data_IF_489328323014
#
_entry.id   IF_489328323014
#
_cell.length_a   1.000
_cell.length_b   1.000
_cell.length_c   1.000
_cell.angle_alpha   90.00
_cell.angle_beta   90.00
_cell.angle_gamma   90.00
#
_symmetry.space_group_name_H-M   'P 1'
#
loop_
_entity.id
_entity.type
_entity.pdbx_description
1 polymer ?
#
# COMPACT_ATOMS: atom_id res chain seq x y z
N UNK A 1 14.03 25.60 -6.27
CA UNK A 1 13.06 25.13 -5.06
C UNK A 1 11.74 24.14 -5.32
N UNK A 2 11.68 22.85 -5.61
CA UNK A 2 10.49 22.11 -5.90
C UNK A 2 9.45 22.30 -5.39
N UNK A 3 8.88 23.26 -5.85
CA UNK A 3 7.36 23.56 -5.18
C UNK A 3 6.69 22.40 -5.40
N UNK A 4 6.01 21.86 -3.89
CA UNK A 4 4.95 20.63 -4.30
C UNK A 4 3.62 21.02 -3.72
N UNK A 5 2.72 20.89 -4.27
CA UNK A 5 1.54 20.97 -4.55
C UNK A 5 0.73 19.67 -3.95
N UNK A 6 -0.06 20.38 -2.26
CA UNK A 6 -0.99 19.07 -1.55
C UNK A 6 -1.98 19.08 -1.31
N UNK A 7 -3.02 18.07 -1.31
CA UNK A 7 -4.37 18.01 -1.34
C UNK A 7 -3.84 17.96 0.01
N UNK A 8 -5.09 18.32 0.88
CA UNK A 8 -5.29 17.66 2.29
C UNK A 8 -7.17 17.89 2.49
N UNK A 9 -7.36 16.62 2.71
CA UNK A 9 -8.72 16.55 2.71
C UNK A 9 -9.10 15.80 4.68
N UNK A 10 -9.64 16.53 4.61
CA UNK A 10 -9.96 16.66 6.59
C UNK A 10 -11.08 17.20 6.70
N UNK A 11 -12.01 16.13 7.44
CA UNK A 11 -13.35 16.37 8.08
C UNK A 11 -13.61 17.90 9.14
N UNK A 12 -12.45 17.45 10.14
CA UNK A 12 -12.00 17.96 11.08
C UNK A 12 -11.89 19.65 10.80
N UNK A 13 -12.52 20.44 11.75
CA UNK A 13 -12.34 22.04 11.75
C UNK A 13 -11.10 22.78 12.19
N UNK A 14 -10.03 21.95 12.66
CA UNK A 14 -8.43 22.10 12.89
C UNK A 14 -8.10 23.30 12.21
N UNK A 15 -7.69 24.69 12.74
CA UNK A 15 -6.77 25.56 11.87
C UNK A 15 -5.46 24.79 11.77
N UNK A 16 -5.93 24.46 9.90
CA UNK A 16 -4.51 23.63 9.38
C UNK A 16 -3.17 25.35 8.84
N UNK A 17 -3.69 26.48 9.62
CA UNK A 17 -3.14 27.56 9.28
C UNK A 17 -1.52 27.39 10.05
N UNK A 18 -1.34 26.66 11.18
CA UNK A 18 0.40 26.45 11.72
C UNK A 18 0.45 25.66 10.41
N UNK A 19 0.13 24.71 10.23
CA UNK A 19 0.58 23.59 8.97
C UNK A 19 0.98 24.03 7.94
N UNK A 20 0.19 25.12 7.38
CA UNK A 20 0.35 25.74 6.08
C UNK A 20 1.27 26.61 5.96
N UNK A 21 1.51 27.28 6.71
CA UNK A 21 2.73 28.12 6.99
C UNK A 21 3.88 27.50 7.11
N UNK A 22 4.39 26.31 8.05
CA UNK A 22 5.41 25.77 8.42
C UNK A 22 5.34 24.84 7.07
N UNK A 23 4.78 24.33 6.40
CA UNK A 23 5.68 23.53 5.28
C UNK A 23 5.36 23.98 4.06
N UNK A 24 4.95 25.49 4.25
CA UNK A 24 5.15 26.44 2.97
C UNK A 24 7.09 27.32 3.04
N UNK A 25 7.09 26.99 4.14
CA UNK A 25 8.70 27.57 4.19
C UNK A 25 9.41 26.55 3.55
N UNK A 26 9.06 25.27 4.04
CA UNK A 26 9.64 23.70 2.84
C UNK A 26 9.33 23.80 1.75
N UNK A 27 8.69 24.39 0.61
CA UNK A 27 8.30 24.39 -0.45
C UNK A 27 6.91 23.65 -0.73
N UNK A 28 6.03 23.37 0.12
CA UNK A 28 5.15 22.78 0.35
C UNK A 28 3.23 23.58 0.09
N UNK A 29 2.88 23.43 -1.24
CA UNK A 29 1.87 24.44 -1.35
C UNK A 29 0.37 23.82 -0.84
N UNK A 30 -0.15 23.99 -0.15
CA UNK A 30 -1.31 22.90 0.42
C UNK A 30 -2.33 23.66 0.32
N UNK A 31 -3.49 23.05 -0.49
CA UNK A 31 -4.97 22.80 -0.75
C UNK A 31 -5.58 22.31 0.60
N UNK A 32 -6.60 22.80 1.11
CA UNK A 32 -7.61 22.21 1.37
C UNK A 32 -8.79 22.12 1.47
N UNK A 33 -9.58 21.02 2.17
CA UNK A 33 -10.99 20.41 1.28
C UNK A 33 -11.85 19.83 2.29
N UNK A 34 -12.99 19.94 2.62
CA UNK A 34 -13.78 19.21 3.45
C UNK A 34 -14.60 18.29 2.95
N UNK A 35 -14.62 18.47 1.42
CA UNK A 35 -15.66 18.03 0.67
C UNK A 35 -14.97 16.77 -0.69
N UNK A 36 -15.47 15.66 -0.42
CA UNK A 36 -14.98 14.58 -1.89
C UNK A 36 -15.30 15.34 -3.20
N UNK A 37 -16.42 15.59 -3.58
CA UNK A 37 -16.83 16.56 -4.94
C UNK A 37 -15.86 17.55 -5.35
N UNK A 38 -15.30 18.27 -4.19
CA UNK A 38 -14.46 19.49 -4.14
C UNK A 38 -12.98 19.27 -4.31
N UNK A 39 -12.60 17.86 -3.71
CA UNK A 39 -11.32 17.47 -3.62
C UNK A 39 -10.94 17.08 -5.13
N UNK A 40 -11.92 16.16 -5.64
CA UNK A 40 -11.84 15.39 -7.28
C UNK A 40 -11.67 16.72 -7.91
N UNK A 41 -12.82 17.66 -7.86
CA UNK A 41 -12.61 18.68 -8.66
C UNK A 41 -11.18 19.38 -9.13
N UNK A 42 -10.59 19.67 -7.82
CA UNK A 42 -9.09 20.20 -7.54
C UNK A 42 -7.90 19.33 -7.93
N UNK A 43 -8.06 17.64 -7.87
CA UNK A 43 -7.27 16.57 -8.59
C UNK A 43 -7.30 16.70 -9.71
N UNK A 44 -8.49 17.24 -10.95
CA UNK A 44 -8.34 16.88 -11.95
C UNK A 44 -7.85 18.54 -12.26
N UNK A 45 -8.17 19.29 -11.84
CA UNK A 45 -7.54 20.90 -12.13
C UNK A 45 -6.34 21.22 -12.00
N UNK A 46 -5.48 20.37 -11.28
CA UNK A 46 -4.10 20.59 -10.66
C UNK A 46 -3.59 19.52 -10.43
N UNK A 47 -2.25 19.30 -10.75
CA UNK A 47 -1.50 18.48 -10.62
C UNK A 47 -0.76 18.49 -9.03
N UNK A 48 -1.09 17.84 -8.42
CA UNK A 48 -0.73 16.95 -7.55
C UNK A 48 0.25 15.96 -6.77
N UNK A 49 1.18 16.40 -6.18
CA UNK A 49 2.07 15.52 -5.97
C UNK A 49 1.92 14.61 -4.62
N UNK A 50 0.82 14.70 -3.71
CA UNK A 50 0.42 14.09 -2.98
C UNK A 50 -1.01 14.08 -2.23
N UNK A 51 -1.64 13.71 -1.97
CA UNK A 51 -2.85 13.65 -0.76
C UNK A 51 -2.67 13.44 0.42
N UNK A 52 -3.04 13.82 1.14
CA UNK A 52 -3.72 13.58 2.90
C UNK A 52 -4.85 13.68 2.96
N UNK A 53 -5.22 12.46 3.21
CA UNK A 53 -7.21 12.23 3.42
C UNK A 53 -6.92 11.25 4.97
N UNK A 54 -8.40 12.24 5.34
CA UNK A 54 -8.22 11.85 6.80
C UNK A 54 -9.09 10.43 6.88
N UNK A 55 -9.08 9.47 7.97
CA UNK A 55 -9.31 8.38 7.62
C UNK A 55 -11.52 8.36 7.65
N UNK A 56 -11.79 9.47 8.09
CA UNK A 56 -13.03 9.38 7.66
C UNK A 56 -13.84 10.08 6.61
N UNK A 57 -12.66 10.40 5.92
CA UNK A 57 -13.26 10.57 4.56
C UNK A 57 -12.82 9.38 3.40
N UNK A 58 -11.51 8.86 4.43
CA UNK A 58 -10.88 7.56 3.28
C UNK A 58 -11.94 6.65 3.19
N UNK A 59 -12.80 6.60 4.38
CA UNK A 59 -13.60 5.37 4.32
C UNK A 59 -14.76 5.30 3.27
N UNK A 60 -14.80 6.64 2.33
CA UNK A 60 -15.35 6.32 1.39
C UNK A 60 -14.80 6.46 0.24
N UNK A 61 -15.07 4.70 -0.09
CA UNK A 61 -14.02 4.00 -1.27
C UNK A 61 -13.97 4.74 -2.20
N UNK A 62 -14.90 6.00 -2.77
CA UNK A 62 -15.40 6.05 -4.37
C UNK A 62 -14.43 7.42 -4.36
N UNK A 63 -14.22 7.86 -3.25
CA UNK A 63 -13.39 9.04 -3.26
C UNK A 63 -11.69 8.73 -3.56
N UNK A 64 -11.42 7.56 -2.52
CA UNK A 64 -9.85 6.97 -2.71
C UNK A 64 -9.45 6.99 -4.40
N UNK A 65 -10.49 6.05 -4.97
CA UNK A 65 -10.66 5.57 -6.43
C UNK A 65 -10.66 6.83 -7.44
N UNK A 66 -11.59 7.32 -7.45
CA UNK A 66 -11.53 8.92 -7.63
C UNK A 66 -10.36 9.83 -7.88
N UNK A 67 -9.96 10.23 -6.72
CA UNK A 67 -8.49 10.92 -6.67
C UNK A 67 -7.39 9.91 -7.69
N UNK A 68 -7.22 8.50 -7.41
CA UNK A 68 -6.19 7.63 -7.92
C UNK A 68 -6.73 7.81 -10.14
N UNK A 69 -8.33 8.02 -10.09
CA UNK A 69 -8.52 8.12 -11.32
C UNK A 69 -8.48 9.73 -12.08
N UNK A 70 -8.32 10.52 -11.02
CA UNK A 70 -7.73 11.94 -11.45
C UNK A 70 -6.41 12.15 -11.57
N UNK A 71 -5.92 11.65 -10.93
CA UNK A 71 -3.98 11.87 -10.79
C UNK A 71 -3.78 10.37 -10.71
N UNK A 72 -3.38 9.74 -11.85
CA UNK A 72 -2.75 8.15 -11.64
C UNK A 72 -1.67 8.32 -11.28
N UNK A 73 -1.25 7.56 -10.12
CA UNK A 73 -0.27 7.17 -9.05
C UNK A 73 0.31 8.55 -8.25
N UNK A 74 -0.69 9.17 -7.99
CA UNK A 74 -1.03 10.06 -6.92
C UNK A 74 -0.60 9.54 -5.57
N UNK A 75 0.52 9.35 -4.77
CA UNK A 75 0.35 8.99 -3.59
C UNK A 75 -0.90 9.06 -2.40
N UNK A 76 -0.96 8.39 -1.96
CA UNK A 76 -2.30 8.66 -0.52
C UNK A 76 -1.51 8.57 0.77
N UNK A 77 -1.72 9.29 1.51
CA UNK A 77 -0.99 9.37 2.79
C UNK A 77 -2.70 9.56 3.80
N UNK A 78 -2.87 8.48 4.56
CA UNK A 78 -3.89 8.69 5.66
C UNK A 78 -3.60 9.41 6.62
N UNK A 79 -4.27 10.45 7.19
CA UNK A 79 -4.31 10.79 8.40
C UNK A 79 -5.13 10.07 9.51
N UNK A 80 -4.50 9.26 10.63
CA UNK A 80 -5.55 8.54 11.55
C UNK A 80 -5.62 9.04 12.85
N UNK A 81 -6.85 8.55 13.83
CA UNK A 81 -6.91 8.92 14.75
C UNK A 81 -6.66 7.63 16.00
N UNK A 82 -6.08 7.95 17.13
CA UNK A 82 -5.51 6.81 17.69
C UNK A 82 -6.18 5.38 18.22
N UNK A 83 -7.85 6.08 18.19
CA UNK A 83 -9.06 4.84 18.59
C UNK A 83 -9.32 4.15 17.23
N UNK A 84 -9.02 3.49 17.12
CA UNK A 84 -8.28 2.10 16.07
C UNK A 84 -9.80 1.29 16.26
N UNK A 85 -10.41 1.73 15.10
CA UNK A 85 -11.19 0.66 14.21
C UNK A 85 -10.02 0.40 13.23
N UNK A 86 -10.31 -0.86 12.80
CA UNK A 86 -9.40 -1.99 11.81
C UNK A 86 -9.45 -1.14 10.63
N UNK A 87 -8.90 -0.44 10.01
CA UNK A 87 -8.87 0.49 8.51
C UNK A 87 -9.32 -0.80 7.31
N UNK A 88 -10.56 -0.02 6.61
CA UNK A 88 -11.19 -1.17 5.74
C UNK A 88 -10.57 -1.42 4.55
N UNK A 89 -10.33 -2.61 3.90
CA UNK A 89 -9.58 -3.44 3.36
C UNK A 89 -9.38 -2.36 1.50
N UNK A 90 -9.98 -1.73 1.38
CA UNK A 90 -9.86 -0.30 -0.02
C UNK A 90 -8.97 0.51 0.45
N UNK A 91 -8.97 1.29 1.38
CA UNK A 91 -7.73 1.83 2.31
C UNK A 91 -6.72 1.65 2.04
N UNK A 92 -6.77 0.60 2.85
CA UNK A 92 -5.21 -0.28 2.89
C UNK A 92 -4.63 -0.55 1.88
N UNK A 93 -5.11 -0.71 0.75
CA UNK A 93 -4.76 -1.14 -0.59
C UNK A 93 -4.47 0.33 -1.33
N UNK A 94 -4.70 1.25 -0.92
CA UNK A 94 -4.80 2.32 -1.74
C UNK A 94 -3.39 3.68 -0.82
N UNK A 95 -3.64 3.19 0.30
CA UNK A 95 -2.85 4.15 1.13
C UNK A 95 -1.15 4.07 0.27
N UNK A 96 -0.66 4.79 0.69
CA UNK A 96 0.79 4.87 0.57
C UNK A 96 1.47 4.61 1.41
N UNK A 97 1.20 5.55 2.83
CA UNK A 97 1.59 6.06 3.83
C UNK A 97 0.33 5.96 4.89
N UNK A 98 0.80 6.09 6.03
CA UNK A 98 -0.40 6.22 7.38
C UNK A 98 0.39 7.05 8.48
N UNK A 99 -0.09 8.76 8.81
CA UNK A 99 0.16 9.42 10.14
C UNK A 99 -1.02 9.23 10.98
N UNK A 100 -0.15 9.23 12.24
CA UNK A 100 -1.06 9.33 13.54
C UNK A 100 -1.58 10.62 13.94
N UNK A 101 -2.57 11.15 14.11
CA UNK A 101 -3.22 12.34 14.87
C UNK A 101 -2.81 11.63 16.53
N UNK A 102 -1.74 12.94 16.96
CA UNK A 102 -1.71 13.83 16.86
C UNK A 102 -0.49 13.66 16.37
N UNK A 103 0.23 15.01 15.55
CA UNK A 103 1.63 14.72 14.53
C UNK A 103 1.98 16.07 14.79
N UNK A 104 3.40 16.01 14.28
CA UNK A 104 4.07 17.55 14.36
C UNK A 104 4.11 17.72 13.05
N UNK A 105 4.59 19.12 12.75
CA UNK A 105 5.06 19.56 11.76
C UNK A 105 6.32 18.93 10.97
N UNK A 106 7.20 18.51 11.81
CA UNK A 106 8.65 17.69 11.50
C UNK A 106 7.75 16.24 10.78
N UNK A 107 7.34 15.65 11.92
CA UNK A 107 6.67 14.34 11.43
C UNK A 107 5.82 14.66 10.31
N UNK A 108 5.06 15.36 10.22
CA UNK A 108 4.81 15.29 8.67
C UNK A 108 5.24 15.42 7.61
N UNK A 109 6.34 16.60 7.45
CA UNK A 109 7.23 16.69 6.59
C UNK A 109 8.40 15.55 5.96
N UNK A 110 8.88 15.01 6.94
CA UNK A 110 9.45 13.97 7.09
C UNK A 110 8.62 12.71 6.13
N UNK A 111 7.42 12.44 6.41
CA UNK A 111 6.49 11.84 5.80
C UNK A 111 6.47 12.01 4.43
N UNK A 112 6.25 13.51 3.96
CA UNK A 112 6.24 14.00 2.63
C UNK A 112 7.25 14.07 1.70
N UNK A 113 8.23 14.83 2.65
CA UNK A 113 9.47 14.49 1.67
C UNK A 113 9.73 12.89 1.49
N UNK A 114 9.55 11.96 2.01
CA UNK A 114 9.84 10.23 1.89
C UNK A 114 8.88 9.76 0.63
N UNK A 115 7.55 10.04 1.15
CA UNK A 115 6.65 9.51 -0.22
C UNK A 115 7.13 10.31 -1.33
N UNK A 116 6.92 11.68 -1.36
CA UNK A 116 7.47 11.76 -2.59
C UNK A 116 8.94 11.45 -3.48
N UNK A 117 9.58 11.23 -2.58
CA UNK A 117 10.92 10.63 -2.87
C UNK A 117 10.97 9.30 -4.02
N UNK A 118 10.02 8.39 -3.23
CA UNK A 118 9.47 6.95 -3.67
C UNK A 118 8.50 7.57 -4.68
N UNK A 119 7.53 7.96 -4.72
CA UNK A 119 6.78 8.42 -6.13
C UNK A 119 7.50 9.35 -7.42
N UNK A 120 8.53 9.73 -6.93
CA UNK A 120 9.46 10.19 -7.68
C UNK A 120 10.42 9.32 -8.49
N UNK A 121 10.82 8.08 -8.11
CA UNK A 121 12.00 7.19 -8.11
C UNK A 121 10.59 6.08 -8.66
N UNK A 122 9.30 5.74 -8.31
CA UNK A 122 8.33 4.95 -8.75
C UNK A 122 8.50 5.84 -10.41
N UNK A 123 8.36 7.05 -10.46
CA UNK A 123 8.11 7.26 -12.18
C UNK A 123 8.89 7.55 -12.75
N UNK A 124 10.21 7.54 -12.37
CA UNK A 124 11.48 7.36 -12.94
C UNK A 124 11.86 6.03 -13.64
N UNK A 125 11.62 4.96 -12.38
CA UNK A 125 11.81 3.80 -13.09
C UNK A 125 10.15 3.02 -14.19
N UNK A 126 9.28 3.55 -13.77
CA UNK A 126 8.06 3.29 -15.16
C UNK A 126 8.43 4.23 -16.28
N UNK A 127 8.83 5.37 -16.59
CA UNK A 127 9.74 5.89 -17.43
C UNK A 127 10.68 5.30 -18.20
N UNK A 128 11.70 4.85 -17.73
CA UNK A 128 12.80 4.05 -18.08
C UNK A 128 12.46 2.84 -18.42
N UNK A 129 11.35 1.98 -17.99
CA UNK A 129 11.37 0.36 -18.26
C UNK A 129 9.86 0.81 -19.61
N UNK A 130 9.48 1.94 -19.87
CA UNK A 130 9.01 2.09 -20.97
C UNK A 130 9.69 2.52 -22.25
N UNK A 131 10.71 3.52 -21.79
CA UNK A 131 11.55 3.40 -22.90
C UNK A 131 12.24 2.47 -23.42
N UNK A 132 12.80 1.48 -22.68
CA UNK A 132 13.33 0.16 -22.80
C UNK A 132 12.56 -0.63 -23.29
N UNK A 133 10.89 -0.84 -23.30
CA UNK A 133 9.89 -1.43 -23.74
C UNK A 133 9.44 -1.13 -25.30
N UNK A 134 9.93 0.02 -25.21
CA UNK A 134 9.92 0.92 -26.71
C UNK A 134 10.82 0.62 -27.58
N UNK A 135 11.97 0.28 -26.89
CA UNK A 135 13.25 0.46 -27.76
C UNK A 135 13.03 -1.38 -28.19
N UNK A 136 12.42 -2.12 -27.34
CA UNK A 136 12.53 -3.58 -27.48
C UNK A 136 11.48 -3.55 -28.61
N UNK A 137 10.15 -3.05 -28.33
CA UNK A 137 9.25 -3.51 -29.19
C UNK A 137 9.55 -3.50 -30.96
N UNK A 138 10.28 -3.25 -31.75
CA UNK A 138 10.48 -3.91 -32.65
C UNK A 138 10.79 -5.45 -32.57
N UNK A 139 11.96 -6.26 -31.55
CA UNK A 139 11.92 -7.32 -31.57
C UNK A 139 10.96 -8.36 -30.64
N UNK A 140 10.04 -7.85 -30.28
CA UNK A 140 8.96 -8.34 -29.73
C UNK A 140 8.30 -9.00 -30.82
N UNK A 141 8.05 -9.27 -32.31
CA UNK A 141 7.54 -9.47 -33.11
C UNK A 141 7.24 -11.26 -33.12
N UNK A 142 7.67 -11.84 -32.30
CA UNK A 142 7.79 -13.44 -32.16
C UNK A 142 6.95 -13.67 -30.54
N UNK A 143 5.54 -13.32 -31.14
CA UNK A 143 4.78 -14.17 -29.95
C UNK A 143 4.46 -13.83 -28.75
N UNK A 144 4.47 -12.57 -27.72
CA UNK A 144 3.84 -12.35 -26.43
C UNK A 144 3.02 -11.01 -26.60
N UNK A 145 1.56 -11.90 -26.31
CA UNK A 145 0.23 -11.09 -26.48
C UNK A 145 0.57 -10.03 -25.08
N UNK A 146 -0.08 -9.24 -25.20
CA UNK A 146 -0.18 -7.76 -24.46
C UNK A 146 -0.99 -7.75 -23.41
N UNK A 147 -0.85 -8.75 -22.51
CA UNK A 147 -1.56 -8.70 -21.17
C UNK A 147 -1.10 -9.60 -19.96
N UNK A 148 0.17 -9.95 -19.86
CA UNK A 148 1.04 -10.06 -18.72
C UNK A 148 1.43 -9.22 -17.81
N UNK A 149 1.06 -9.62 -16.61
CA UNK A 149 1.48 -9.00 -15.07
C UNK A 149 2.86 -9.34 -14.76
N UNK A 150 3.73 -8.09 -14.67
CA UNK A 150 4.68 -7.99 -13.46
C UNK A 150 6.35 -9.03 -13.95
N UNK A 151 7.17 -8.69 -14.37
CA UNK A 151 8.33 -9.30 -15.24
C UNK A 151 8.71 -10.75 -13.85
N UNK A 152 8.50 -11.69 -14.27
CA UNK A 152 8.54 -13.64 -13.85
C UNK A 152 10.23 -13.33 -13.65
N UNK A 153 10.85 -12.71 -12.80
CA UNK A 153 12.20 -12.76 -12.31
C UNK A 153 12.94 -11.89 -11.46
N UNK A 154 12.05 -11.34 -10.49
CA UNK A 154 11.89 -11.26 -8.84
C UNK A 154 12.25 -12.73 -8.30
N UNK A 155 13.31 -12.71 -7.72
CA UNK A 155 13.41 -14.04 -7.27
C UNK A 155 12.36 -14.35 -5.76
N UNK A 156 11.97 -15.35 -5.20
CA UNK A 156 11.38 -15.20 -4.18
C UNK A 156 11.94 -14.41 -2.81
N UNK A 157 13.52 -15.00 -2.77
CA UNK A 157 14.48 -14.28 -2.62
C UNK A 157 14.74 -12.43 -2.27
N UNK A 158 14.16 -12.12 -3.04
CA UNK A 158 14.70 -10.71 -3.61
C UNK A 158 13.50 -9.83 -2.97
N UNK A 159 12.01 -10.10 -3.23
CA UNK A 159 11.00 -9.91 -2.72
C UNK A 159 11.15 -10.45 -1.03
N UNK A 160 11.68 -11.29 -0.67
CA UNK A 160 11.63 -11.69 1.01
C UNK A 160 12.71 -11.29 1.58
N UNK A 161 13.74 -10.63 0.94
CA UNK A 161 15.12 -9.75 1.22
C UNK A 161 14.44 -8.30 1.64
N UNK A 162 13.94 -7.87 0.70
CA UNK A 162 13.24 -6.06 0.60
C UNK A 162 12.80 -6.29 1.74
N UNK A 163 11.47 -6.93 1.84
CA UNK A 163 10.32 -6.92 2.77
C UNK A 163 10.95 -6.99 4.11
N UNK A 164 12.34 -8.26 4.85
CA UNK A 164 12.39 -8.40 5.68
C UNK A 164 13.95 -7.63 6.27
N UNK A 165 14.25 -6.19 4.72
CA UNK A 165 14.57 -5.16 5.96
C UNK A 165 14.27 -3.86 6.10
N UNK A 166 12.59 -4.34 5.71
CA UNK A 166 11.52 -3.09 6.36
C UNK A 166 11.47 -3.42 7.58
N UNK A 167 11.32 -4.85 8.16
CA UNK A 167 10.80 -5.44 9.29
C UNK A 167 12.21 -5.14 10.38
N UNK A 168 12.82 -5.86 9.54
CA UNK A 168 14.31 -6.38 10.77
C UNK A 168 14.62 -4.95 11.84
N UNK A 169 14.83 -3.82 11.02
CA UNK A 169 14.89 -2.28 11.64
C UNK A 169 13.96 -1.68 12.85
N UNK A 170 12.62 -2.00 12.78
CA UNK A 170 11.49 -2.27 13.41
C UNK A 170 11.18 -2.96 14.72
N UNK A 171 12.51 -4.15 14.54
CA UNK A 171 12.40 -5.16 16.20
C UNK A 171 12.44 -4.85 17.58
N UNK A 172 13.13 -3.64 17.78
CA UNK A 172 13.01 -3.24 19.32
C UNK A 172 11.84 -3.25 19.81
N UNK A 173 10.83 -3.42 19.00
CA UNK A 173 9.46 -3.35 19.42
C UNK A 173 9.35 -4.91 19.57
N UNK A 174 9.36 -6.08 19.40
CA UNK A 174 8.43 -7.46 18.93
C UNK A 174 9.01 -8.53 20.30
N UNK A 175 10.43 -7.80 20.97
CA UNK A 175 11.14 -8.66 22.22
C UNK A 175 12.18 -9.48 21.66
N UNK A 176 13.06 -9.57 22.31
CA UNK A 176 14.34 -10.62 22.26
C UNK A 176 13.71 -11.83 21.50
N UNK A 177 14.21 -12.21 20.20
CA UNK A 177 14.05 -13.95 20.47
C UNK A 177 12.63 -14.34 19.27
N UNK A 178 11.71 -13.33 19.12
CA UNK A 178 10.41 -13.37 18.62
C UNK A 178 10.50 -13.48 17.16
N UNK A 179 11.14 -12.74 16.01
CA UNK A 179 11.50 -12.33 14.67
C UNK A 179 11.51 -14.07 14.21
N UNK A 180 12.18 -14.56 14.65
CA UNK A 180 12.41 -15.91 13.70
C UNK A 180 10.74 -16.52 13.72
N UNK A 181 10.49 -16.92 14.50
CA UNK A 181 8.34 -16.89 14.65
C UNK A 181 7.52 -16.20 13.97
N UNK A 182 7.61 -15.03 14.26
CA UNK A 182 6.95 -14.14 13.42
C UNK A 182 6.72 -14.16 11.97
N UNK A 183 8.24 -14.09 11.33
CA UNK A 183 8.17 -13.91 10.26
C UNK A 183 7.92 -15.48 9.54
N UNK A 184 8.57 -16.38 10.11
CA UNK A 184 8.67 -18.01 9.74
C UNK A 184 6.56 -18.22 9.73
N UNK A 185 6.07 -18.06 10.85
CA UNK A 185 4.64 -17.63 11.20
C UNK A 185 3.54 -16.95 10.14
N UNK A 186 4.35 -15.71 9.13
CA UNK A 186 3.45 -14.85 8.64
C UNK A 186 3.89 -15.64 7.40
N UNK A 187 5.16 -16.15 6.63
CA UNK A 187 5.27 -16.67 5.80
C UNK A 187 4.33 -18.33 5.12
N UNK A 188 4.33 -18.91 6.46
CA UNK A 188 3.68 -20.33 6.50
C UNK A 188 2.17 -19.83 6.36
N UNK A 189 1.13 -18.97 6.75
CA UNK A 189 0.29 -18.52 6.69
C UNK A 189 0.14 -18.11 5.33
N UNK A 190 0.79 -17.24 4.89
CA UNK A 190 0.46 -16.62 3.21
C UNK A 190 0.69 -17.99 2.28
N UNK A 191 1.49 -19.03 2.29
CA UNK A 191 1.80 -20.24 1.80
C UNK A 191 0.33 -21.21 1.88
N UNK A 192 0.05 -21.59 2.79
CA UNK A 192 -1.37 -22.15 3.31
C UNK A 192 -2.54 -21.50 2.98
N UNK A 193 -2.50 -19.88 2.65
CA UNK A 193 -3.88 -19.86 2.18
C UNK A 193 -3.30 -19.46 1.00
N UNK A 194 -2.57 -19.47 0.23
CA UNK A 194 -2.87 -19.50 -1.25
C UNK A 194 -2.67 -21.08 -2.17
N UNK A 195 -2.25 -22.25 -1.44
CA UNK A 195 -2.40 -23.34 -1.60
C UNK A 195 -4.14 -23.91 -1.16
N UNK A 196 -4.33 -23.70 -0.42
CA UNK A 196 -6.23 -23.68 -0.56
C UNK A 196 -7.23 -22.95 -1.04
N UNK A 197 -6.28 -21.68 -1.60
CA UNK A 197 -7.36 -21.23 -2.50
C UNK A 197 -7.39 -21.77 -3.69
N UNK A 198 -6.17 -22.57 -4.44
CA UNK A 198 -5.84 -23.49 -5.91
C UNK A 198 -6.61 -24.25 -4.93
N UNK A 199 -6.49 -25.22 -4.10
CA UNK A 199 -7.31 -26.03 -3.95
C UNK A 199 -8.38 -26.21 -4.08
N UNK A 200 -9.52 -24.77 -3.95
CA UNK A 200 -10.68 -24.39 -3.60
C UNK A 200 -11.42 -24.92 -2.40
N UNK A 201 -10.38 -24.65 -1.39
CA UNK A 201 -10.67 -25.27 0.16
C UNK A 201 -10.72 -26.79 0.30
N UNK A 202 -10.30 -27.74 -0.36
CA UNK A 202 -10.08 -29.30 -0.85
C UNK A 202 -8.36 -29.22 0.01
N UNK A 203 -8.82 -29.71 1.51
CA UNK A 203 -7.64 -29.73 2.76
C UNK A 203 -6.78 -31.11 1.98
N UNK A 204 -7.65 -32.16 1.62
CA UNK A 204 -6.60 -33.25 1.52
C UNK A 204 -6.03 -33.19 0.00
N UNK A 205 -6.42 -32.34 -0.90
CA UNK A 205 -5.12 -32.16 -2.09
C UNK A 205 -4.05 -31.02 -2.15
N UNK A 206 -4.68 -30.24 -1.16
CA UNK A 206 -3.46 -29.30 -0.40
C UNK A 206 -2.63 -30.05 0.67
N UNK A 207 -3.00 -30.77 1.23
CA UNK A 207 -1.65 -31.77 2.17
C UNK A 207 -0.91 -32.52 1.25
N UNK A 208 -1.79 -32.75 0.51
CA UNK A 208 -0.49 -33.40 -0.38
C UNK A 208 0.06 -32.09 -1.29
N UNK A 209 -0.33 -31.57 -2.32
CA UNK A 209 0.25 -30.44 -2.76
C UNK A 209 1.34 -29.85 -1.20
N UNK A 210 1.28 -29.57 -0.33
CA UNK A 210 2.39 -29.09 0.64
C UNK A 210 3.36 -30.19 1.07
N UNK A 211 3.02 -31.43 0.71
CA UNK A 211 3.71 -32.40 1.46
C UNK A 211 3.72 -32.55 3.12
N UNK A 212 2.57 -32.08 3.60
CA UNK A 212 2.48 -32.18 5.08
C UNK A 212 1.57 -33.43 5.11
N UNK A 213 0.95 -34.00 6.49
CA UNK A 213 -0.05 -34.83 7.02
C UNK A 213 -0.84 -33.93 6.88
N UNK A 214 -2.45 -34.25 6.46
CA UNK A 214 -3.61 -33.45 6.47
C UNK A 214 -4.33 -32.88 8.44
N UNK A 215 -3.61 -33.99 8.79
CA UNK A 215 -4.14 -33.58 10.18
C UNK A 215 -2.94 -32.17 10.68
N UNK A 216 -1.84 -32.22 10.50
CA UNK A 216 -1.12 -31.17 10.64
C UNK A 216 -1.96 -29.99 9.68
N UNK A 217 -1.84 -30.09 8.75
CA UNK A 217 -2.73 -28.82 8.28
C UNK A 217 -3.81 -28.51 8.81
N UNK A 218 -4.43 -29.24 9.23
CA UNK A 218 -5.80 -28.84 10.00
C UNK A 218 -5.54 -28.08 11.57
N UNK A 219 -4.42 -28.85 11.64
CA UNK A 219 -4.19 -27.84 12.68
C UNK A 219 -3.67 -26.37 13.03
N UNK A 220 -2.98 -25.93 11.85
CA UNK A 220 -2.34 -24.81 11.09
C UNK A 220 -3.63 -23.57 10.30
N UNK A 221 -4.50 -24.48 10.04
CA UNK A 221 -5.42 -23.69 9.12
C UNK A 221 -6.32 -22.92 10.54
N UNK A 222 -6.35 -24.01 11.47
CA UNK A 222 -6.96 -23.22 12.83
C UNK A 222 -6.02 -22.57 13.53
N UNK A 223 -5.02 -22.79 13.99
CA UNK A 223 -3.73 -21.99 14.59
C UNK A 223 -3.45 -20.42 13.78
N UNK A 224 -4.01 -20.46 11.74
CA UNK A 224 -3.99 -18.94 11.65
C UNK A 224 -5.29 -18.78 11.59
N UNK A 225 -6.43 -18.66 11.41
CA UNK A 225 -7.70 -18.70 11.20
C UNK A 225 -8.42 -18.71 9.93
N UNK A 226 -7.94 -19.48 9.24
CA UNK A 226 -8.26 -19.69 7.47
C UNK A 226 -9.09 -20.92 7.32
N UNK A 227 -10.33 -20.58 7.47
CA UNK A 227 -11.36 -20.92 7.29
C UNK A 227 -11.87 -20.95 5.71
N UNK A 228 -11.83 -22.68 5.89
CA UNK A 228 -12.47 -22.76 3.87
C UNK A 228 -13.65 -21.96 3.67
N UNK A 229 -14.00 -21.16 2.62
CA UNK A 229 -14.85 -20.75 1.70
C UNK A 229 -15.72 -21.91 1.76
N UNK A 230 -17.19 -21.61 2.26
CA UNK A 230 -18.12 -23.23 3.00
C UNK A 230 -19.00 -23.18 1.47
N UNK A 231 -18.99 -24.26 0.40
CA UNK A 231 -19.81 -24.86 -0.50
C UNK A 231 -20.73 -24.79 0.40
N UNK A 232 -21.96 -23.78 -0.23
CA UNK A 232 -23.26 -23.87 -0.03
C UNK A 232 -23.83 -24.90 -0.83
N UNK A 233 -25.08 -25.68 -0.45
CA UNK A 233 -24.91 -27.14 -1.36
C UNK A 233 -26.32 -26.77 -2.24
#
# INVERSE_FOLDING_TARGET
MVQAKILVLDSDTQPYEPLKSGLAEHGYEIHTTMKAMEALSLAGAHPYQAALVSLSMAQDGDLLLGLQAECPGLPLIIVSCPEVRPMPPPVVQLADNTVGKPFTLDTLRLMLDRTLELALLRSRLRRERRDWGEALAPLATNGATADEPAPIGASLDEVLVQKLRTIVPNMEVLGRGTLYRAVLSHVEKLLLSVVMAECRGNQVKSAEILGINRNTLRKKLREFGITSPRRNP
#
